data_IF_244734824166
#
_entry.id   IF_244734824166
#
_cell.length_a   1.000
_cell.length_b   1.000
_cell.length_c   1.000
_cell.angle_alpha   90.00
_cell.angle_beta   90.00
_cell.angle_gamma   90.00
#
_symmetry.space_group_name_H-M   'P 1'
#
loop_
_entity.id
_entity.type
_entity.pdbx_description
1 polymer ?
#
# COMPACT_ATOMS: atom_id res chain seq x y z
N UNK A 1 -0.54 8.42 17.93
CA UNK A 1 0.12 9.27 16.58
C UNK A 1 1.38 9.84 16.29
N UNK A 2 1.82 9.19 15.29
CA UNK A 2 3.04 9.17 14.80
C UNK A 2 2.96 10.47 14.01
N UNK A 3 4.17 11.24 13.52
CA UNK A 3 4.08 12.46 12.28
C UNK A 3 5.11 12.51 11.59
N UNK A 4 5.36 11.34 11.39
CA UNK A 4 6.14 10.49 10.18
C UNK A 4 5.64 9.22 9.83
N UNK A 5 6.41 8.22 9.29
CA UNK A 5 6.21 7.33 8.85
C UNK A 5 5.44 5.93 9.64
N UNK A 6 4.55 4.99 9.24
CA UNK A 6 3.99 4.05 10.06
C UNK A 6 5.32 3.08 10.24
N UNK A 7 5.74 2.99 9.51
CA UNK A 7 6.92 1.84 8.92
C UNK A 7 7.70 1.90 7.81
N UNK A 8 9.14 2.19 8.25
CA UNK A 8 10.08 2.45 6.97
C UNK A 8 11.29 1.76 7.31
N UNK A 9 11.83 1.21 6.44
CA UNK A 9 13.07 0.30 6.03
C UNK A 9 14.07 0.96 5.40
N UNK A 10 15.38 1.40 6.32
CA UNK A 10 16.62 1.32 5.15
C UNK A 10 17.24 0.20 5.16
N UNK A 11 16.99 -0.61 4.50
CA UNK A 11 17.44 -1.65 3.88
C UNK A 11 17.52 -2.93 4.90
N UNK A 12 18.11 -4.23 4.99
CA UNK A 12 18.08 -5.20 5.11
C UNK A 12 17.21 -5.91 4.71
N UNK A 13 16.78 -7.56 5.45
CA UNK A 13 16.07 -8.53 4.79
C UNK A 13 14.97 -8.85 5.80
N UNK A 14 14.60 -8.28 6.73
CA UNK A 14 13.73 -8.21 7.99
C UNK A 14 12.12 -8.67 6.90
N UNK A 15 11.37 -9.65 7.20
CA UNK A 15 10.25 -9.69 6.93
C UNK A 15 9.19 -9.17 7.65
N UNK A 16 8.03 -8.73 7.73
CA UNK A 16 6.81 -8.29 8.48
C UNK A 16 5.53 -9.32 8.05
N UNK A 17 4.73 -9.49 9.21
CA UNK A 17 3.37 -10.37 8.98
C UNK A 17 2.62 -10.02 9.65
N UNK A 18 0.92 -9.42 8.99
CA UNK A 18 0.09 -9.45 10.25
C UNK A 18 0.62 -7.67 10.62
N UNK A 19 0.90 -6.78 10.00
CA UNK A 19 1.18 -5.31 9.97
C UNK A 19 -0.30 -4.14 10.36
N UNK A 20 -0.15 -3.85 10.82
CA UNK A 20 -1.97 -2.26 10.95
C UNK A 20 -0.96 -1.03 11.16
N UNK A 21 -0.60 0.03 10.24
CA UNK A 21 -0.38 1.55 10.27
C UNK A 21 -1.76 1.97 10.41
N UNK A 22 -2.56 2.75 11.21
CA UNK A 22 -3.00 3.93 11.30
C UNK A 22 -2.24 5.26 11.86
N UNK A 23 -3.41 6.17 11.14
CA UNK A 23 -3.11 7.43 11.28
C UNK A 23 -1.39 7.65 11.47
N UNK A 24 -0.67 7.38 10.08
CA UNK A 24 0.72 7.86 10.21
C UNK A 24 0.23 9.71 10.07
N UNK A 25 1.55 10.31 10.06
CA UNK A 25 1.48 11.35 10.60
C UNK A 25 2.04 11.92 8.56
N UNK A 26 2.73 11.03 8.15
CA UNK A 26 3.57 10.96 6.81
C UNK A 26 2.65 9.94 5.98
N UNK A 27 3.67 9.24 5.92
CA UNK A 27 3.90 7.94 4.85
C UNK A 27 3.41 6.49 5.66
N UNK A 28 2.53 5.88 5.36
CA UNK A 28 2.02 4.61 6.08
C UNK A 28 3.45 3.18 6.18
N UNK A 29 3.42 2.84 4.82
CA UNK A 29 4.78 2.28 4.54
C UNK A 29 6.04 3.11 3.37
N UNK A 30 6.84 3.07 3.85
CA UNK A 30 8.04 3.73 3.58
C UNK A 30 9.26 2.76 3.09
N UNK A 31 9.99 2.64 1.98
CA UNK A 31 11.08 1.82 1.90
C UNK A 31 12.25 2.39 1.55
N UNK A 32 13.32 2.64 2.19
CA UNK A 32 14.35 3.02 1.55
C UNK A 32 15.36 1.92 1.46
N UNK A 33 16.63 2.52 0.57
CA UNK A 33 17.68 2.05 0.20
C UNK A 33 17.66 0.14 -0.68
N UNK A 34 18.62 -0.43 -0.16
CA UNK A 34 17.56 -1.79 -0.38
C UNK A 34 17.65 -3.03 0.14
N UNK A 35 15.86 -2.64 0.71
CA UNK A 35 15.09 -3.40 1.70
C UNK A 35 14.97 -5.06 0.87
N UNK A 36 15.28 -6.00 1.14
CA UNK A 36 14.98 -7.40 0.18
C UNK A 36 14.03 -8.28 1.25
N UNK A 37 13.04 -7.60 2.05
CA UNK A 37 12.37 -8.72 2.99
C UNK A 37 10.45 -8.81 2.16
N UNK A 38 10.14 -9.34 3.05
CA UNK A 38 8.69 -8.93 3.05
C UNK A 38 7.92 -8.61 3.70
N UNK A 39 6.14 -7.58 3.36
CA UNK A 39 5.75 -7.16 4.30
C UNK A 39 4.26 -8.25 3.31
N UNK A 40 3.69 -8.82 4.86
CA UNK A 40 2.58 -9.79 3.97
C UNK A 40 1.35 -9.81 5.05
N UNK A 41 0.76 -9.46 4.74
CA UNK A 41 -1.04 -9.36 5.62
C UNK A 41 -0.66 -7.95 5.80
N UNK A 42 -1.24 -6.78 5.64
CA UNK A 42 -1.23 -5.75 5.97
C UNK A 42 -2.35 -5.08 6.08
N UNK A 43 -3.04 -3.71 6.85
CA UNK A 43 -3.32 -2.60 6.63
C UNK A 43 -3.18 -1.34 7.02
N UNK A 44 -3.53 -0.75 6.05
CA UNK A 44 -3.03 0.39 5.91
C UNK A 44 -4.57 1.51 5.95
N UNK A 45 -4.34 2.33 6.89
CA UNK A 45 -5.75 3.38 7.46
C UNK A 45 -5.55 4.69 7.64
N UNK A 46 -5.76 5.62 6.88
CA UNK A 46 -5.55 6.90 6.57
C UNK A 46 -4.50 7.41 7.28
N UNK A 47 -3.76 7.12 6.49
CA UNK A 47 -2.18 8.11 6.71
C UNK A 47 -2.65 9.66 5.86
N UNK A 48 -1.28 10.49 6.55
CA UNK A 48 -1.40 11.71 5.93
C UNK A 48 -0.54 12.10 4.95
N UNK A 49 0.20 11.51 4.39
CA UNK A 49 0.74 11.69 2.87
C UNK A 49 0.61 10.26 1.98
N UNK A 50 1.55 9.18 1.77
CA UNK A 50 1.07 8.61 1.01
C UNK A 50 0.77 7.27 1.70
N UNK A 51 0.00 6.04 1.11
CA UNK A 51 -0.61 5.08 1.70
C UNK A 51 0.79 4.13 1.60
N UNK A 52 1.68 4.63 0.94
CA UNK A 52 3.35 3.84 0.34
C UNK A 52 4.24 4.76 -0.46
N UNK A 53 5.25 5.07 -0.23
CA UNK A 53 6.37 6.11 -0.51
C UNK A 53 7.66 4.74 -0.48
N UNK A 54 8.11 4.15 -2.18
CA UNK A 54 8.69 3.02 -2.51
C UNK A 54 10.08 3.63 -3.28
N UNK A 55 11.15 4.19 -2.25
CA UNK A 55 12.47 4.58 -2.83
C UNK A 55 12.91 3.07 -3.33
N UNK A 56 13.90 3.32 -4.42
CA UNK A 56 14.95 2.47 -5.11
C UNK A 56 16.18 2.59 -4.08
N UNK A 57 16.75 1.66 -4.49
CA UNK A 57 18.01 1.66 -3.71
C UNK A 57 19.43 3.05 -3.98
N UNK A 58 19.61 3.33 -2.89
CA UNK A 58 20.64 4.34 -3.22
C UNK A 58 21.96 4.73 -3.49
N UNK A 59 22.45 3.20 -3.55
CA UNK A 59 24.13 2.25 -3.64
C UNK A 59 24.08 1.35 -4.82
N UNK A 60 24.96 0.66 -4.38
CA UNK A 60 25.66 0.15 -4.84
C UNK A 60 25.49 -1.50 -4.98
N UNK A 61 24.01 -1.95 -4.07
CA UNK A 61 23.48 -3.29 -3.37
C UNK A 61 22.72 -3.26 -3.98
N UNK A 62 21.26 -3.65 -4.37
CA UNK A 62 20.12 -3.61 -5.09
C UNK A 62 19.27 -5.28 -4.34
N UNK A 63 18.45 -4.99 -4.02
CA UNK A 63 17.23 -6.20 -3.32
C UNK A 63 16.02 -5.68 -3.86
N UNK A 64 15.30 -6.77 -3.90
CA UNK A 64 13.63 -6.99 -4.54
C UNK A 64 12.77 -6.75 -2.86
N UNK A 65 12.22 -5.94 -2.73
CA UNK A 65 11.09 -6.17 -1.71
C UNK A 65 10.10 -6.33 -2.13
N UNK A 66 9.16 -7.22 -1.12
CA UNK A 66 7.91 -7.50 -1.56
C UNK A 66 6.63 -6.97 -0.58
N UNK A 67 5.52 -6.84 -1.00
CA UNK A 67 4.41 -5.87 -0.10
C UNK A 67 3.22 -6.95 -0.85
N UNK A 68 2.57 -7.74 0.09
CA UNK A 68 1.52 -8.29 -0.67
C UNK A 68 0.61 -8.92 0.49
N UNK A 69 -0.89 -9.06 -0.06
CA UNK A 69 -2.12 -9.20 0.87
C UNK A 69 -2.07 -8.40 1.90
N UNK A 70 -2.51 -7.01 1.51
CA UNK A 70 -3.00 -5.75 1.47
C UNK A 70 -4.35 -5.07 1.40
N UNK A 71 -4.83 -4.36 2.57
CA UNK A 71 -5.94 -3.63 2.68
C UNK A 71 -5.72 -2.20 2.85
N UNK A 72 -5.99 -1.65 1.86
CA UNK A 72 -5.84 0.47 1.82
C UNK A 72 -6.85 1.03 1.96
N UNK A 73 -7.11 1.83 3.02
CA UNK A 73 -8.17 2.40 3.26
C UNK A 73 -7.83 3.92 2.94
N UNK A 74 -7.68 4.36 2.10
CA UNK A 74 -6.95 5.71 1.54
C UNK A 74 -7.96 7.15 1.81
N UNK A 75 -8.73 7.21 2.85
CA UNK A 75 -9.49 8.33 3.01
C UNK A 75 -8.63 10.05 3.10
N UNK A 76 -7.60 9.50 3.87
CA UNK A 76 -6.86 10.99 4.02
C UNK A 76 -5.84 10.61 3.51
N UNK A 77 -5.31 10.05 3.00
CA UNK A 77 -4.38 10.29 2.26
C UNK A 77 -3.88 11.24 0.75
N UNK A 78 -2.59 11.39 0.89
CA UNK A 78 -1.92 12.62 -0.21
C UNK A 78 -2.06 11.68 -2.13
N UNK A 79 -1.80 10.75 -1.76
CA UNK A 79 -1.51 9.82 -2.86
C UNK A 79 -1.38 8.21 -2.19
N UNK A 80 -1.79 7.36 -3.54
CA UNK A 80 -1.89 5.87 -3.19
C UNK A 80 -0.48 5.41 -3.04
N UNK A 81 0.33 5.67 -3.81
CA UNK A 81 1.58 4.89 -4.56
C UNK A 81 2.45 5.84 -4.87
N UNK A 82 3.66 6.37 -4.36
CA UNK A 82 4.51 7.04 -5.06
C UNK A 82 5.97 5.92 -4.93
N UNK A 83 6.64 5.87 -6.65
CA UNK A 83 7.83 4.89 -6.06
C UNK A 83 8.60 6.25 -7.27
N UNK A 84 9.80 5.69 -6.90
CA UNK A 84 11.08 6.44 -7.77
C UNK A 84 11.37 5.53 -9.05
N UNK A 85 11.87 5.79 -10.08
CA UNK A 85 12.27 5.29 -11.16
C UNK A 85 13.03 4.22 -11.17
N UNK A 86 13.72 3.78 -9.85
CA UNK A 86 14.19 2.71 -9.88
C UNK A 86 13.94 1.62 -8.97
N UNK A 87 12.80 1.82 -8.50
CA UNK A 87 12.21 0.77 -7.46
C UNK A 87 12.10 -0.19 -7.46
N UNK A 88 12.91 -1.59 -6.75
CA UNK A 88 12.93 -3.02 -7.20
C UNK A 88 11.72 -3.56 -6.02
N UNK A 89 10.60 -3.64 -6.59
CA UNK A 89 9.37 -4.20 -5.76
C UNK A 89 8.44 -5.00 -6.64
N UNK A 90 8.06 -6.36 -5.64
CA UNK A 90 6.93 -6.81 -6.10
C UNK A 90 5.13 -6.44 -5.32
N UNK A 91 4.36 -6.21 -5.68
CA UNK A 91 3.27 -5.73 -5.31
C UNK A 91 1.89 -6.62 -5.35
N UNK A 92 1.13 -7.66 -4.96
CA UNK A 92 0.37 -8.12 -5.17
C UNK A 92 -0.50 -8.23 -4.20
N UNK A 93 -1.90 -8.60 -4.17
CA UNK A 93 -3.49 -8.71 -3.83
C UNK A 93 -3.50 -7.96 -3.09
N UNK A 94 -3.64 -6.31 -3.36
CA UNK A 94 -3.87 -5.39 -2.67
C UNK A 94 -5.23 -4.70 -2.80
N UNK A 95 -6.38 -4.63 -2.16
CA UNK A 95 -7.16 -3.86 -2.17
C UNK A 95 -7.23 -2.48 -1.71
N UNK A 96 -7.47 -1.17 -2.78
CA UNK A 96 -7.34 0.16 -2.64
C UNK A 96 -8.76 0.51 -2.21
N UNK A 97 -9.60 1.17 -1.31
CA UNK A 97 -10.79 1.25 -0.61
C UNK A 97 -11.04 2.87 -0.41
N UNK A 98 -11.73 3.39 -0.16
CA UNK A 98 -11.50 5.04 0.18
C UNK A 98 -11.18 5.91 -0.43
N UNK A 99 -10.58 5.43 -1.77
CA UNK A 99 -10.34 6.40 -2.57
C UNK A 99 -10.60 7.72 -3.31
N UNK A 100 -10.03 8.46 -3.30
CA UNK A 100 -10.54 10.12 -3.63
C UNK A 100 -9.87 10.67 -4.88
N UNK A 101 -10.68 11.93 -5.49
CA UNK A 101 -10.23 12.41 -6.19
C UNK A 101 -8.37 13.04 -6.04
N UNK A 102 -7.50 13.09 -6.72
CA UNK A 102 -6.43 13.08 -6.79
C UNK A 102 -5.50 12.26 -6.49
N UNK A 103 -5.64 11.23 -5.45
CA UNK A 103 -4.92 9.92 -4.98
C UNK A 103 -4.50 9.15 -6.33
N UNK A 104 -3.35 8.94 -6.27
CA UNK A 104 -2.56 8.07 -7.37
C UNK A 104 -1.67 7.19 -7.38
N UNK A 105 -1.55 5.95 -8.18
CA UNK A 105 -0.42 5.06 -8.34
C UNK A 105 0.44 5.95 -9.35
N UNK A 106 1.28 6.76 -9.36
CA UNK A 106 1.77 7.88 -9.73
C UNK A 106 2.53 7.16 -11.04
N UNK A 107 3.37 5.89 -10.95
CA UNK A 107 4.49 5.42 -11.74
C UNK A 107 4.24 3.69 -11.97
N UNK A 108 4.87 3.56 -12.93
CA UNK A 108 5.36 2.34 -13.36
C UNK A 108 6.59 1.76 -13.45
N UNK A 109 7.34 1.77 -12.87
CA UNK A 109 9.19 1.82 -13.11
C UNK A 109 9.79 0.48 -13.71
N UNK A 110 10.66 0.16 -14.63
CA UNK A 110 11.29 -1.45 -14.58
C UNK A 110 11.23 -2.19 -13.44
N UNK A 111 11.20 -1.83 -12.64
CA UNK A 111 11.91 -2.42 -11.29
C UNK A 111 10.52 -3.02 -10.51
N UNK A 112 9.11 -2.60 -11.07
CA UNK A 112 7.75 -3.04 -10.42
C UNK A 112 7.42 -4.35 -11.38
N UNK A 113 7.01 -5.28 -10.30
CA UNK A 113 6.18 -6.13 -10.78
C UNK A 113 4.85 -6.19 -9.86
N UNK A 114 4.02 -6.17 -10.36
CA UNK A 114 2.37 -6.07 -9.62
C UNK A 114 1.61 -6.81 -10.58
N UNK A 115 0.20 -7.30 -9.57
CA UNK A 115 -0.78 -8.15 -10.05
C UNK A 115 -2.09 -7.89 -9.22
N UNK A 116 -3.15 -8.49 -9.70
CA UNK A 116 -4.20 -8.58 -8.86
C UNK A 116 -4.61 -7.60 -7.71
N UNK A 117 -4.11 -6.54 -8.26
CA UNK A 117 -4.86 -5.51 -7.52
C UNK A 117 -6.59 -5.27 -8.07
N UNK A 118 -7.24 -4.74 -6.63
CA UNK A 118 -8.69 -4.39 -6.62
C UNK A 118 -8.83 -3.43 -6.21
N UNK A 119 -9.67 -2.07 -6.84
CA UNK A 119 -9.95 -0.71 -6.06
C UNK A 119 -11.14 -0.36 -5.66
N UNK A 120 -11.78 0.27 -5.40
CA UNK A 120 -13.50 0.60 -5.00
C UNK A 120 -12.81 2.21 -4.69
N UNK A 121 -13.53 3.03 -6.80
CA UNK A 121 -12.95 4.26 -6.79
C UNK A 121 -14.18 5.00 -6.69
N UNK A 122 -14.32 6.31 -6.27
CA UNK A 122 -15.76 7.27 -6.51
C UNK A 122 -16.68 7.08 -7.86
N UNK A 123 -17.32 7.24 -7.61
CA UNK A 123 -18.67 6.93 -9.04
C UNK A 123 -18.48 7.80 -10.03
N UNK A 124 -17.95 6.98 -11.13
CA UNK A 124 -17.79 8.25 -12.46
C UNK A 124 -16.15 7.95 -12.60
N UNK A 125 -15.67 7.21 -11.92
CA UNK A 125 -13.89 7.49 -11.82
C UNK A 125 -13.67 6.64 -13.30
N UNK A 126 -12.19 7.39 -13.51
CA UNK A 126 -11.50 6.92 -14.62
C UNK A 126 -10.47 6.37 -14.34
N UNK A 127 -10.12 4.94 -14.17
CA UNK A 127 -9.02 4.15 -13.82
C UNK A 127 -7.79 4.73 -13.84
N UNK A 128 -7.15 5.36 -15.05
CA UNK A 128 -6.43 5.54 -15.23
C UNK A 128 -5.88 6.81 -14.72
N UNK A 129 -6.62 7.82 -13.94
CA UNK A 129 -6.92 9.02 -13.24
C UNK A 129 -5.82 8.68 -12.50
N UNK A 130 -6.26 7.46 -11.58
CA UNK A 130 -5.92 6.83 -10.26
C UNK A 130 -4.70 5.89 -10.25
N UNK A 131 -4.34 4.92 -11.25
CA UNK A 131 -3.33 3.95 -11.57
C UNK A 131 -3.11 4.86 -12.98
N UNK A 132 -1.82 5.30 -12.89
CA UNK A 132 -1.41 6.09 -14.15
C UNK A 132 0.11 5.04 -14.65
N UNK A 133 0.65 5.43 -15.64
CA UNK A 133 1.53 4.86 -16.11
C UNK A 133 1.34 3.36 -16.68
N UNK A 134 0.33 3.40 -16.57
CA UNK A 134 -0.11 1.90 -17.64
C UNK A 134 -0.28 0.73 -16.26
N UNK A 135 -0.40 1.38 -14.50
CA UNK A 135 -1.13 0.53 -13.58
C UNK A 135 -2.17 0.08 -13.70
N UNK A 136 -2.73 0.79 -14.36
CA UNK A 136 -4.70 0.41 -14.46
C UNK A 136 -4.84 -1.02 -15.27
N UNK A 137 -3.55 -1.70 -15.65
CA UNK A 137 -3.49 -3.52 -15.87
C UNK A 137 -3.26 -4.05 -15.39
N UNK A 138 -3.33 -3.95 -14.20
CA UNK A 138 -3.16 -4.70 -12.59
C UNK A 138 -4.54 -4.66 -12.03
N UNK A 139 -5.25 -3.51 -12.01
CA UNK A 139 -6.35 -3.31 -11.44
C UNK A 139 -7.77 -3.53 -11.66
N UNK A 140 -8.38 -4.56 -11.01
CA UNK A 140 -9.98 -4.79 -10.87
C UNK A 140 -10.32 -3.80 -10.46
N UNK A 141 -11.62 -2.90 -10.76
CA UNK A 141 -12.60 -2.11 -9.85
C UNK A 141 -13.57 -3.10 -9.45
N UNK A 142 -13.76 -2.90 -8.01
CA UNK A 142 -14.99 -3.42 -7.59
C UNK A 142 -15.93 -2.55 -6.56
N UNK A 143 -17.07 -3.03 -6.29
CA UNK A 143 -17.70 -2.24 -5.43
C UNK A 143 -17.20 -2.59 -4.16
N UNK A 144 -17.64 -1.56 -2.95
CA UNK A 144 -17.12 -1.64 -1.82
C UNK A 144 -17.57 -2.80 -1.31
N UNK A 145 -16.61 -3.24 -0.67
CA UNK A 145 -16.66 -4.47 -0.14
C UNK A 145 -16.72 -5.99 -0.73
N UNK A 146 -16.75 -5.97 -1.76
CA UNK A 146 -16.81 -7.00 -3.22
C UNK A 146 -15.89 -7.29 -3.35
N UNK A 147 -14.28 -7.42 -2.69
CA UNK A 147 -13.16 -7.30 -3.35
C UNK A 147 -13.20 -9.12 -2.59
N UNK A 148 -11.87 -9.37 -3.86
CA UNK A 148 -11.85 -11.18 -3.17
C UNK A 148 -10.46 -11.15 -2.93
N UNK A 149 -9.42 -10.28 -3.30
CA UNK A 149 -8.34 -10.13 -2.26
C UNK A 149 -7.92 -8.82 -1.52
N UNK A 150 -6.57 -9.07 -0.88
CA UNK A 150 -6.76 -7.84 0.79
C UNK A 150 -6.14 -8.37 1.52
N UNK A 151 -6.37 -8.21 3.04
CA UNK A 151 -5.83 -8.65 4.40
C UNK A 151 -6.74 -9.54 4.58
N UNK A 152 -6.33 -10.54 5.26
CA UNK A 152 -6.97 -11.02 5.82
C UNK A 152 -6.96 -10.89 7.67
N UNK A 153 -8.65 -10.12 7.57
CA UNK A 153 -8.78 -9.55 8.63
C UNK A 153 -8.94 -10.49 10.12
N UNK A 154 -9.03 -11.64 9.87
CA UNK A 154 -8.89 -12.46 10.70
C UNK A 154 -8.10 -12.29 11.80
N UNK A 155 -6.46 -12.31 11.18
CA UNK A 155 -5.10 -12.31 12.00
C UNK A 155 -5.08 -11.19 12.58
N UNK A 156 -5.91 -9.79 12.48
CA UNK A 156 -6.08 -8.86 13.54
C UNK A 156 -7.54 -8.67 14.42
N UNK A 157 -8.24 -9.85 14.48
CA UNK A 157 -9.03 -10.20 15.73
C UNK A 157 -8.15 -10.31 16.84
N UNK A 158 -8.95 -9.87 17.77
CA UNK A 158 -8.16 -10.28 19.44
C UNK A 158 -7.16 -9.78 19.95
N UNK A 159 -6.68 -8.82 19.14
CA UNK A 159 -5.01 -8.22 19.54
C UNK A 159 -4.94 -6.76 18.92
N UNK A 160 -5.46 -6.50 18.19
CA UNK A 160 -5.33 -5.02 17.71
C UNK A 160 -6.37 -4.08 18.09
N UNK A 161 -5.83 -2.52 17.97
CA UNK A 161 -6.77 -1.32 18.71
C UNK A 161 -8.11 -1.70 17.58
N UNK A 162 -7.52 -1.40 16.29
CA UNK A 162 -8.36 -1.85 15.37
C UNK A 162 -9.57 -2.80 15.12
N UNK A 163 -9.43 -3.72 16.08
CA UNK A 163 -10.47 -4.87 15.71
C UNK A 163 -11.47 -3.95 17.07
N UNK A 164 -10.47 -3.79 18.04
CA UNK A 164 -11.46 -3.26 19.32
C UNK A 164 -12.40 -2.38 18.57
N UNK A 165 -11.79 -0.92 18.06
CA UNK A 165 -12.58 0.11 17.90
C UNK A 165 -13.66 -0.34 16.63
N UNK A 166 -13.68 -0.59 16.14
CA UNK A 166 -14.37 -1.23 14.84
C UNK A 166 -13.75 -0.91 13.56
N UNK A 167 -12.42 -0.14 13.79
CA UNK A 167 -11.32 0.27 12.31
C UNK A 167 -11.44 -1.13 11.25
N UNK A 168 -11.63 -2.36 11.78
CA UNK A 168 -11.70 -3.47 10.77
C UNK A 168 -12.99 -4.24 9.96
N UNK A 169 -13.72 -3.07 10.09
CA UNK A 169 -15.29 -3.22 9.62
C UNK A 169 -15.66 -1.61 8.89
N UNK A 170 -14.87 -1.45 8.49
CA UNK A 170 -15.13 -0.22 7.37
C UNK A 170 -14.75 -0.38 6.46
#
# INVERSE_FOLDING_TARGET
ANQDDGIEWFGGTVNIKNAIVWNAGDDAIDTDQAWGGTLDNFLVITPGDKCFELDGPEGAMEDRHTIINGTVLAQDADGLVDLDDNSIVTMSNIYFTEVKEGQDFDLNPAGLTASSFQATLPDGAVVTDYFKGGTDAFVTLVSNGANTVGADLSKFQNWSWAAVSGGLGK
#
